data_IF_781577839144
#
_entry.id   IF_781577839144
#
_cell.length_a   1.000
_cell.length_b   1.000
_cell.length_c   1.000
_cell.angle_alpha   90.00
_cell.angle_beta   90.00
_cell.angle_gamma   90.00
#
_symmetry.space_group_name_H-M   'P 1'
#
loop_
_entity.id
_entity.type
_entity.pdbx_description
1 polymer ?
#
# COMPACT_ATOMS: atom_id res chain seq x y z
N UNK A 1 43.04 -7.84 13.92
CA UNK A 1 41.90 -7.75 14.39
C UNK A 1 41.57 -5.77 13.98
N UNK A 2 42.32 -5.17 14.23
CA UNK A 2 41.93 -3.78 13.93
C UNK A 2 41.60 -3.70 13.11
N UNK A 3 41.83 -3.98 11.53
CA UNK A 3 41.06 -4.04 10.63
C UNK A 3 39.49 -4.76 10.72
N UNK A 4 39.10 -6.21 11.35
CA UNK A 4 38.13 -6.16 11.05
C UNK A 4 36.91 -4.87 12.37
N UNK A 5 37.48 -4.71 13.44
CA UNK A 5 36.96 -3.57 14.16
C UNK A 5 36.05 -2.79 13.38
N UNK A 6 37.45 -2.16 12.41
CA UNK A 6 36.94 -0.63 11.42
C UNK A 6 36.54 -1.15 10.64
N UNK A 7 36.07 -2.43 10.18
CA UNK A 7 35.30 -3.16 8.81
C UNK A 7 33.54 -2.89 10.04
N UNK A 8 33.69 -3.77 10.64
CA UNK A 8 32.29 -3.43 11.63
C UNK A 8 32.05 -2.28 11.91
N UNK A 9 32.88 -1.47 12.54
CA UNK A 9 32.74 0.16 12.66
C UNK A 9 31.96 0.81 11.75
N UNK A 10 33.06 0.38 10.60
CA UNK A 10 32.30 1.19 9.32
C UNK A 10 30.82 0.48 8.38
N UNK A 11 30.34 -0.19 8.52
CA UNK A 11 29.55 -1.36 8.35
C UNK A 11 28.18 -0.78 9.32
N UNK A 12 28.42 -0.23 10.62
CA UNK A 12 27.83 0.12 11.75
C UNK A 12 27.09 1.98 11.35
N UNK A 13 28.64 2.50 10.79
CA UNK A 13 28.20 4.23 10.74
C UNK A 13 27.66 4.20 9.11
N UNK A 14 27.81 3.61 7.92
CA UNK A 14 27.28 3.28 6.76
C UNK A 14 25.37 2.67 6.87
N UNK A 15 25.32 2.10 7.79
CA UNK A 15 23.26 1.95 7.98
C UNK A 15 22.95 2.24 9.77
N UNK A 16 22.50 3.43 9.27
CA UNK A 16 21.95 3.92 10.75
C UNK A 16 21.15 3.26 10.91
N UNK A 17 20.35 2.43 10.82
CA UNK A 17 19.04 1.65 10.73
C UNK A 17 19.95 0.29 11.47
N UNK A 18 21.10 -0.04 11.53
CA UNK A 18 21.45 -1.13 12.43
C UNK A 18 22.33 -0.97 12.86
N UNK A 19 22.31 0.22 13.52
CA UNK A 19 22.98 0.53 14.99
C UNK A 19 23.05 -0.13 16.18
N UNK A 20 21.94 -0.84 16.45
CA UNK A 20 21.55 -1.58 17.67
C UNK A 20 22.46 -2.96 17.20
N UNK A 21 22.15 -3.70 16.06
CA UNK A 21 22.83 -5.11 16.08
C UNK A 21 24.30 -4.72 16.12
N UNK A 22 24.80 -3.95 15.52
CA UNK A 22 26.29 -3.30 15.85
C UNK A 22 26.47 -3.12 16.93
N UNK A 23 26.22 -2.60 17.69
CA UNK A 23 26.11 -2.64 19.56
C UNK A 23 25.90 -4.34 20.22
N UNK A 24 25.27 -4.78 20.04
CA UNK A 24 25.17 -6.50 20.28
C UNK A 24 26.45 -7.37 19.97
N UNK A 25 26.90 -6.53 18.40
CA UNK A 25 27.52 -7.50 18.18
C UNK A 25 29.08 -7.09 18.87
N UNK A 26 28.92 -5.74 19.10
CA UNK A 26 30.46 -5.54 19.85
C UNK A 26 30.72 -6.10 21.45
N UNK A 27 28.75 -5.82 21.92
CA UNK A 27 28.73 -7.12 23.25
C UNK A 27 29.60 -7.73 23.19
N UNK A 28 28.84 -8.89 22.27
CA UNK A 28 29.65 -10.71 22.03
C UNK A 28 31.02 -10.26 22.25
N UNK A 29 31.96 -9.21 20.85
CA UNK A 29 33.27 -8.91 21.12
C UNK A 29 34.06 -9.34 22.15
N UNK A 30 33.27 -8.01 23.18
CA UNK A 30 34.21 -7.92 24.47
C UNK A 30 33.78 -9.05 25.61
N UNK A 31 32.15 -10.04 25.51
CA UNK A 31 32.31 -10.76 26.17
C UNK A 31 33.82 -12.15 25.66
N UNK A 32 33.68 -12.30 24.25
CA UNK A 32 35.01 -13.27 24.01
C UNK A 32 36.35 -12.93 24.19
N UNK A 33 36.42 -11.53 24.94
CA UNK A 33 37.99 -10.89 25.07
C UNK A 33 37.59 -11.13 26.78
N UNK A 34 36.77 -11.09 26.96
CA UNK A 34 36.62 -11.55 28.41
C UNK A 34 36.74 -10.00 29.42
N UNK A 35 36.20 -9.07 28.50
CA UNK A 35 35.91 -7.70 28.99
C UNK A 35 34.42 -7.29 29.89
N UNK A 36 34.41 -7.90 31.17
CA UNK A 36 32.94 -8.73 30.85
C UNK A 36 32.43 -7.42 31.59
N UNK A 37 33.17 -6.03 32.51
CA UNK A 37 32.71 -4.84 32.63
C UNK A 37 32.52 -3.98 31.65
N UNK A 38 33.21 -3.86 30.62
CA UNK A 38 32.71 -3.29 29.78
C UNK A 38 31.81 -3.52 28.79
N UNK A 39 31.39 -4.84 28.38
CA UNK A 39 30.30 -5.55 27.86
C UNK A 39 29.12 -5.27 29.00
N UNK A 40 28.85 -5.47 30.29
CA UNK A 40 28.08 -4.81 31.20
C UNK A 40 27.16 -3.41 31.20
N UNK A 41 28.73 -2.70 31.07
CA UNK A 41 28.03 -0.99 30.84
C UNK A 41 27.23 -1.30 29.73
N UNK A 42 27.83 -1.59 28.36
CA UNK A 42 26.80 -1.51 27.40
C UNK A 42 25.61 -2.18 27.14
N UNK A 43 25.53 -3.62 27.81
CA UNK A 43 24.28 -4.15 27.91
C UNK A 43 23.30 -3.51 28.62
N UNK A 44 23.73 -3.11 30.25
CA UNK A 44 22.77 -1.76 30.62
C UNK A 44 22.50 -0.85 29.79
N UNK A 45 23.42 0.04 29.19
CA UNK A 45 22.77 1.31 28.22
C UNK A 45 21.63 0.83 26.97
N UNK A 46 21.69 -0.35 26.67
CA UNK A 46 21.09 -0.78 25.92
C UNK A 46 19.73 -1.79 26.50
N UNK A 47 19.98 -1.76 27.68
CA UNK A 47 18.67 -2.37 28.49
C UNK A 47 17.55 -0.74 28.21
N UNK A 48 18.24 -0.49 28.96
CA UNK A 48 17.28 1.32 28.98
C UNK A 48 16.82 1.88 28.02
N UNK A 49 17.69 1.69 26.61
CA UNK A 49 16.73 2.10 25.89
C UNK A 49 15.86 1.04 25.27
N UNK A 50 15.68 0.00 25.32
CA UNK A 50 15.32 -1.21 24.76
C UNK A 50 13.53 -1.40 25.66
N UNK A 51 13.67 -0.81 26.78
CA UNK A 51 12.70 -0.35 28.22
C UNK A 51 11.89 0.85 27.14
N UNK A 52 12.43 1.71 27.50
CA UNK A 52 12.33 2.91 26.81
C UNK A 52 11.08 2.81 25.77
N UNK A 53 11.57 1.98 24.84
CA UNK A 53 11.31 2.37 23.07
C UNK A 53 10.30 0.64 23.39
N UNK A 54 9.90 0.10 24.61
CA UNK A 54 9.34 -1.12 24.62
C UNK A 54 9.47 -2.49 23.67
N UNK A 55 11.03 -2.34 23.53
CA UNK A 55 11.25 -3.40 22.15
C UNK A 55 11.21 -4.84 22.96
N UNK A 56 10.35 -5.72 23.04
CA UNK A 56 10.18 -6.80 23.78
C UNK A 56 11.69 -7.86 23.59
N UNK A 57 11.89 -7.92 21.90
CA UNK A 57 12.75 -8.51 21.20
C UNK A 57 14.28 -8.80 21.67
N UNK A 58 14.58 -7.04 21.50
CA UNK A 58 15.81 -6.62 21.99
C UNK A 58 15.81 -6.73 23.34
N UNK A 59 15.31 -6.54 24.12
CA UNK A 59 15.49 -6.90 25.65
C UNK A 59 15.46 -8.03 26.09
N UNK A 60 14.70 -9.24 25.27
CA UNK A 60 14.93 -10.36 25.40
C UNK A 60 16.71 -10.72 25.50
N UNK A 61 16.94 -10.39 24.08
CA UNK A 61 18.21 -10.45 23.73
C UNK A 61 19.47 -9.85 24.43
N UNK A 62 18.85 -8.61 25.08
CA UNK A 62 20.04 -8.46 26.52
C UNK A 62 19.78 -9.10 27.46
N UNK A 63 18.69 -9.57 28.01
CA UNK A 63 18.47 -10.41 29.42
C UNK A 63 19.33 -11.88 28.74
N UNK A 64 19.13 -12.26 27.97
CA UNK A 64 20.22 -13.43 27.53
C UNK A 64 21.79 -13.09 27.81
N UNK A 65 21.97 -12.34 27.08
CA UNK A 65 23.19 -11.98 26.95
C UNK A 65 24.05 -11.55 28.47
N UNK A 66 23.11 -11.06 29.92
CA UNK A 66 23.00 -10.53 30.77
C UNK A 66 23.51 -11.99 31.75
N UNK A 67 22.22 -12.86 31.18
CA UNK A 67 22.62 -14.12 31.81
C UNK A 67 23.99 -15.03 31.67
N UNK A 68 24.47 -14.47 30.36
CA UNK A 68 25.81 -15.29 29.88
C UNK A 68 26.89 -14.76 30.73
N UNK A 69 26.81 -13.49 31.04
CA UNK A 69 28.36 -12.96 32.04
C UNK A 69 28.21 -12.97 33.52
N UNK A 70 27.00 -13.36 34.18
CA UNK A 70 26.29 -12.74 35.34
C UNK A 70 27.41 -13.91 36.22
N UNK A 71 27.16 -15.16 35.58
CA UNK A 71 28.64 -15.80 36.84
C UNK A 71 29.93 -15.06 36.76
N UNK A 72 30.37 -14.09 36.10
CA UNK A 72 31.85 -13.42 36.52
C UNK A 72 31.38 -12.42 37.03
N UNK A 73 29.98 -11.49 37.51
CA UNK A 73 29.98 -10.49 37.91
C UNK A 73 29.19 -10.22 39.34
N UNK A 74 27.50 -10.66 39.62
CA UNK A 74 27.24 -10.58 40.63
C UNK A 74 25.73 -11.65 40.39
N UNK A 75 26.17 -12.86 41.19
CA UNK A 75 25.21 -13.90 40.72
C UNK A 75 24.12 -13.36 41.28
N UNK A 76 23.63 -12.58 42.76
CA UNK A 76 22.50 -12.44 43.21
C UNK A 76 21.59 -11.68 42.61
N UNK A 77 22.06 -11.16 41.48
CA UNK A 77 21.00 -10.37 40.30
C UNK A 77 20.10 -11.75 39.48
N UNK A 78 21.09 -13.04 39.86
CA UNK A 78 20.00 -14.10 38.87
C UNK A 78 18.27 -14.30 38.97
N UNK A 79 17.96 -14.16 40.30
CA UNK A 79 16.26 -14.41 40.29
C UNK A 79 15.70 -12.97 39.67
N UNK A 80 16.32 -11.83 39.49
CA UNK A 80 15.43 -10.74 39.00
C UNK A 80 15.60 -11.23 37.40
N UNK A 81 16.96 -11.18 37.00
CA UNK A 81 17.03 -11.20 35.39
C UNK A 81 16.48 -12.69 34.71
N UNK A 82 15.87 -13.60 35.73
CA UNK A 82 15.42 -14.69 35.46
C UNK A 82 13.72 -14.75 34.92
N UNK A 83 13.09 -13.92 36.23
CA UNK A 83 11.69 -13.56 36.24
C UNK A 83 11.59 -13.00 35.17
N UNK A 84 12.35 -11.51 34.47
CA UNK A 84 12.07 -10.75 33.78
C UNK A 84 12.53 -11.46 32.25
N UNK A 85 13.26 -12.11 32.09
CA UNK A 85 13.36 -13.10 30.87
C UNK A 85 12.34 -13.79 30.59
N UNK A 86 11.68 -14.36 31.67
CA UNK A 86 10.32 -15.24 31.61
C UNK A 86 9.10 -14.51 30.89
N UNK A 87 8.99 -13.62 31.91
CA UNK A 87 8.07 -12.40 31.59
C UNK A 87 7.85 -12.05 29.79
N UNK A 88 9.34 -11.90 29.70
CA UNK A 88 9.71 -11.16 28.05
C UNK A 88 8.99 -12.28 27.08
N UNK A 89 9.67 -13.58 27.64
CA UNK A 89 9.69 -14.64 26.41
C UNK A 89 8.03 -15.01 26.86
N UNK A 90 7.17 -15.19 27.54
CA UNK A 90 5.74 -14.91 27.40
C UNK A 90 5.12 -13.82 26.66
N UNK A 91 5.78 -12.52 26.72
CA UNK A 91 5.28 -11.60 25.80
C UNK A 91 5.77 -11.97 24.09
N UNK A 92 6.80 -12.31 24.00
CA UNK A 92 7.00 -12.68 22.51
C UNK A 92 6.23 -13.70 22.37
N UNK A 93 5.84 -14.43 22.72
CA UNK A 93 5.73 -15.44 22.38
C UNK A 93 3.55 -15.33 22.08
N UNK A 94 3.15 -14.48 22.72
CA UNK A 94 1.79 -14.20 22.26
C UNK A 94 2.19 -12.69 20.91
N UNK A 95 3.49 -12.30 20.64
CA UNK A 95 3.22 -11.28 19.73
C UNK A 95 3.85 -12.51 18.62
N UNK A 96 4.35 -13.20 18.49
CA UNK A 96 4.89 -14.50 17.49
C UNK A 96 3.71 -15.50 17.39
N UNK A 97 2.91 -15.35 17.46
CA UNK A 97 1.14 -16.29 17.70
C UNK A 97 0.13 -14.80 16.76
N UNK A 98 0.25 -14.14 17.53
CA UNK A 98 -0.23 -12.71 16.47
C UNK A 98 0.91 -12.66 15.14
N UNK A 99 1.67 -12.80 15.16
CA UNK A 99 2.43 -13.13 13.67
C UNK A 99 2.28 -14.12 12.97
N UNK A 100 2.03 -15.29 13.16
CA UNK A 100 1.88 -16.74 12.61
C UNK A 100 0.04 -16.03 12.12
N UNK A 101 -1.26 -15.68 12.45
CA UNK A 101 -2.06 -15.60 12.14
C UNK A 101 -2.24 -14.08 11.16
N UNK A 102 -1.24 -13.11 11.04
CA UNK A 102 -1.26 -12.17 10.05
C UNK A 102 -0.79 -12.60 8.89
N UNK A 103 0.30 -13.44 9.16
CA UNK A 103 1.29 -14.33 7.85
C UNK A 103 0.24 -14.84 6.98
N UNK A 104 -1.06 -15.88 7.87
CA UNK A 104 -2.13 -16.89 7.25
C UNK A 104 -3.18 -15.71 6.31
N UNK A 105 -3.67 -14.77 7.33
CA UNK A 105 -4.57 -13.93 6.49
C UNK A 105 -3.76 -13.09 4.97
N UNK A 106 -2.98 -12.55 5.21
CA UNK A 106 -1.85 -12.14 3.70
C UNK A 106 -2.04 -13.32 2.85
N UNK A 107 -1.90 -14.28 3.25
CA UNK A 107 -1.97 -15.93 2.21
C UNK A 107 -3.20 -15.77 1.50
N UNK A 108 -3.99 -16.06 2.47
CA UNK A 108 -5.40 -15.75 1.80
C UNK A 108 -6.30 -15.21 1.25
N UNK A 109 -5.93 -13.43 1.78
CA UNK A 109 -6.04 -12.59 0.91
C UNK A 109 -5.21 -12.62 -0.73
N UNK A 110 -4.24 -13.06 -0.40
CA UNK A 110 -3.26 -12.62 -1.86
C UNK A 110 -3.44 -13.98 -2.80
N UNK A 111 -4.30 -15.06 -2.40
CA UNK A 111 -4.76 -15.94 -3.15
C UNK A 111 -5.94 -15.09 -3.63
N UNK A 112 -7.13 -15.02 -2.47
CA UNK A 112 -8.26 -14.48 -2.86
C UNK A 112 -8.39 -13.37 -3.82
N UNK A 113 -7.18 -12.37 -4.04
CA UNK A 113 -7.22 -11.18 -4.95
C UNK A 113 -6.49 -11.68 -6.64
N UNK A 114 -5.96 -12.43 -6.55
CA UNK A 114 -5.09 -13.31 -7.93
C UNK A 114 -6.55 -14.30 -8.45
N UNK A 115 -8.09 -14.96 -7.43
CA UNK A 115 -8.71 -15.67 -8.35
C UNK A 115 -9.72 -13.97 -8.54
N UNK A 116 -9.66 -13.27 -8.16
CA UNK A 116 -10.68 -12.57 -8.16
C UNK A 116 -12.33 -12.56 -7.10
N UNK A 117 -11.70 -13.62 -6.03
CA UNK A 117 -12.75 -14.12 -4.86
C UNK A 117 -12.97 -12.60 -3.90
N UNK A 118 -13.86 -11.97 -4.05
CA UNK A 118 -14.11 -10.85 -3.01
C UNK A 118 -15.03 -11.39 -1.64
N UNK A 119 -14.40 -12.79 -1.34
CA UNK A 119 -15.55 -12.99 0.03
C UNK A 119 -14.42 -12.58 1.00
N UNK A 120 -14.85 -11.75 1.98
CA UNK A 120 -13.88 -11.07 3.05
C UNK A 120 -13.45 -12.16 3.91
N UNK A 121 -12.36 -12.58 4.59
CA UNK A 121 -11.64 -12.81 5.87
C UNK A 121 -12.27 -13.00 7.00
N UNK A 122 -13.57 -12.12 7.09
CA UNK A 122 -13.74 -11.38 8.44
C UNK A 122 -13.73 -12.12 9.55
N UNK A 123 -14.29 -13.66 9.67
CA UNK A 123 -14.15 -14.28 11.25
C UNK A 123 -12.67 -13.97 11.41
N UNK A 124 -11.50 -14.75 10.44
CA UNK A 124 -10.52 -14.84 10.85
C UNK A 124 -9.58 -13.41 11.18
N UNK A 125 -9.82 -12.26 10.58
CA UNK A 125 -9.58 -11.19 11.31
C UNK A 125 -10.43 -10.62 12.37
N UNK A 126 -11.16 -11.06 12.75
CA UNK A 126 -12.02 -10.99 13.95
C UNK A 126 -11.43 -11.71 15.25
N UNK A 127 -11.13 -12.33 14.78
CA UNK A 127 -10.17 -13.57 16.08
C UNK A 127 -8.86 -12.84 16.29
N UNK A 128 -7.90 -12.35 14.79
CA UNK A 128 -6.80 -12.14 15.29
C UNK A 128 -6.79 -10.53 16.07
N UNK A 129 -7.99 -9.67 15.77
CA UNK A 129 -8.38 -8.69 16.66
C UNK A 129 -8.90 -8.98 17.68
N UNK A 130 -9.35 -9.64 18.45
CA UNK A 130 -9.22 -10.27 19.77
C UNK A 130 -8.12 -10.41 20.33
N UNK A 131 -7.20 -10.97 19.71
CA UNK A 131 -5.77 -11.66 20.26
C UNK A 131 -4.86 -9.85 20.27
N UNK A 132 -4.67 -9.14 19.62
CA UNK A 132 -4.20 -8.42 19.61
C UNK A 132 -4.98 -7.50 20.66
N UNK A 133 -6.50 -7.46 21.11
CA UNK A 133 -6.42 -6.69 22.48
C UNK A 133 -5.91 -6.96 23.27
N UNK A 134 -6.14 -8.52 23.80
CA UNK A 134 -4.70 -8.78 24.44
C UNK A 134 -3.12 -8.44 24.67
N UNK A 135 -2.18 -8.45 23.25
CA UNK A 135 -1.43 -7.78 23.37
C UNK A 135 -1.13 -6.45 23.58
N UNK A 136 -2.48 -5.58 23.02
CA UNK A 136 -1.82 -4.15 22.97
C UNK A 136 -1.58 -3.31 24.34
N UNK A 137 -2.02 -3.80 25.08
CA UNK A 137 -1.89 -3.21 26.73
C UNK A 137 -0.45 -3.53 27.62
N UNK A 138 0.16 -5.06 26.48
CA UNK A 138 1.25 -4.94 27.23
C UNK A 138 2.61 -4.43 25.92
N UNK A 139 2.18 -4.00 25.25
CA UNK A 139 3.11 -3.61 23.37
C UNK A 139 2.83 -2.91 23.02
N UNK A 140 3.39 -1.83 23.22
CA UNK A 140 3.63 -0.41 22.36
C UNK A 140 4.05 -0.63 20.99
N UNK A 141 3.95 -1.87 20.29
CA UNK A 141 5.12 -2.09 19.04
C UNK A 141 4.88 -1.68 17.73
N UNK A 142 5.18 -0.67 16.95
CA UNK A 142 5.13 0.22 16.18
C UNK A 142 4.65 -1.03 14.62
N UNK A 143 5.32 -1.86 14.70
CA UNK A 143 5.04 -3.08 13.72
C UNK A 143 3.55 -3.97 13.67
N UNK A 144 3.55 -4.20 15.61
CA UNK A 144 2.46 -4.77 15.68
C UNK A 144 0.95 -4.07 15.19
N UNK A 145 0.88 -2.60 15.42
CA UNK A 145 0.01 -1.60 15.08
C UNK A 145 -0.47 -1.96 13.45
N UNK A 146 0.92 -1.86 12.82
CA UNK A 146 0.73 -1.89 11.62
C UNK A 146 -0.10 -2.73 10.99
N UNK A 147 0.64 -4.40 11.25
CA UNK A 147 -0.17 -5.45 11.04
C UNK A 147 -1.69 -5.29 10.97
N UNK A 148 -2.10 -4.90 12.31
CA UNK A 148 -3.49 -4.75 12.65
C UNK A 148 -4.07 -3.48 11.50
N UNK A 149 -3.34 -2.49 11.23
CA UNK A 149 -4.03 -1.74 10.12
C UNK A 149 -3.97 -2.77 9.10
N UNK A 150 -2.94 -3.34 8.19
CA UNK A 150 -3.08 -3.98 7.36
C UNK A 150 -3.79 -5.21 6.95
N UNK A 151 -3.97 -5.71 8.05
CA UNK A 151 -5.19 -6.66 8.25
C UNK A 151 -6.81 -5.92 7.83
N UNK A 152 -7.07 -5.16 9.16
CA UNK A 152 -8.42 -4.34 8.96
C UNK A 152 -8.39 -3.52 7.20
N UNK A 153 -7.37 -2.89 7.00
CA UNK A 153 -7.16 -2.46 5.34
C UNK A 153 -7.43 -3.59 4.19
N UNK A 154 -7.12 -4.78 4.44
CA UNK A 154 -7.74 -5.61 3.43
C UNK A 154 -9.01 -5.93 3.43
N UNK A 155 -9.57 -6.31 4.69
CA UNK A 155 -11.02 -6.84 5.24
C UNK A 155 -12.12 -5.36 4.33
N UNK A 156 -11.34 -4.14 4.62
CA UNK A 156 -12.43 -2.91 4.04
C UNK A 156 -11.85 -2.18 2.71
N UNK A 157 -10.95 -2.63 2.02
CA UNK A 157 -10.65 -2.62 0.52
C UNK A 157 -11.17 -3.69 -0.50
N UNK A 158 -11.38 -4.67 0.04
CA UNK A 158 -12.34 -5.92 -0.89
C UNK A 158 -13.61 -6.08 -0.97
N UNK A 159 -13.96 -5.37 -0.14
CA UNK A 159 -15.62 -5.12 0.18
C UNK A 159 -15.74 -2.87 -0.14
N UNK A 160 -15.00 -2.67 -0.69
CA UNK A 160 -14.64 -0.90 -1.24
C UNK A 160 -15.62 0.14 -0.03
N UNK A 161 -15.11 -0.12 0.99
CA UNK A 161 -15.77 0.18 2.21
C UNK A 161 -14.36 1.30 2.77
N UNK A 162 -14.21 2.22 1.86
CA UNK A 162 -13.15 3.40 2.49
C UNK A 162 -13.40 4.21 3.46
N UNK A 163 -14.54 4.61 3.34
CA UNK A 163 -14.88 5.72 4.37
C UNK A 163 -15.09 5.26 6.15
N UNK A 164 -15.54 4.00 6.06
CA UNK A 164 -15.09 3.00 7.16
C UNK A 164 -13.84 2.87 7.71
N UNK A 165 -13.19 2.81 6.97
CA UNK A 165 -11.66 2.00 7.00
C UNK A 165 -10.71 3.35 7.53
N UNK A 166 -11.26 4.90 7.10
CA UNK A 166 -10.59 5.85 7.30
C UNK A 166 -10.75 6.31 8.53
N UNK A 167 -11.93 6.23 9.12
CA UNK A 167 -12.20 6.55 10.01
C UNK A 167 -12.15 5.24 11.36
N UNK A 168 -11.53 3.96 11.20
CA UNK A 168 -11.06 2.84 11.95
C UNK A 168 -9.18 3.35 11.78
N UNK A 169 -8.85 3.40 10.99
CA UNK A 169 -7.43 3.79 10.51
C UNK A 169 -6.82 5.30 11.17
N UNK A 170 -7.84 6.05 11.50
CA UNK A 170 -7.64 7.43 12.20
C UNK A 170 -7.61 7.16 13.56
N UNK A 171 -8.41 6.16 14.39
CA UNK A 171 -8.37 6.05 15.35
C UNK A 171 -7.19 5.41 15.91
N UNK A 172 -6.59 4.18 15.33
CA UNK A 172 -5.57 3.20 15.84
C UNK A 172 -4.28 4.42 15.50
N UNK A 173 -4.23 5.29 14.11
CA UNK A 173 -2.95 6.21 13.87
C UNK A 173 -2.57 7.60 15.35
N UNK A 174 -3.87 7.80 15.60
CA UNK A 174 -3.68 8.76 16.72
C UNK A 174 -3.33 7.88 18.22
N UNK A 175 -4.03 6.97 18.91
CA UNK A 175 -3.29 6.12 19.56
C UNK A 175 -1.67 5.91 19.49
N UNK A 176 -1.29 5.54 18.11
CA UNK A 176 0.48 5.76 18.26
C UNK A 176 1.14 6.24 17.92
N UNK A 177 0.10 8.08 17.26
CA UNK A 177 1.19 8.54 17.39
C UNK A 177 2.07 9.97 17.97
N UNK A 178 1.87 10.09 19.19
CA UNK A 178 2.55 10.39 20.53
C UNK A 178 3.73 10.30 20.65
N UNK A 179 4.07 9.07 20.50
CA UNK A 179 5.47 8.52 21.24
C UNK A 179 6.33 8.33 20.52
N UNK A 180 6.09 8.27 19.71
CA UNK A 180 7.20 6.86 18.27
C UNK A 180 8.21 7.28 17.67
N UNK A 181 8.19 8.83 16.82
CA UNK A 181 8.19 8.78 15.25
C UNK A 181 9.66 9.35 15.23
N UNK A 182 10.76 9.33 16.71
CA UNK A 182 12.38 9.47 16.58
C UNK A 182 13.20 8.42 16.51
N UNK A 183 12.54 6.91 16.28
CA UNK A 183 13.35 5.80 16.40
C UNK A 183 13.71 5.09 15.00
N UNK A 184 14.51 5.63 14.50
CA UNK A 184 15.19 5.37 13.19
C UNK A 184 14.91 3.73 12.95
N UNK A 185 14.89 2.88 13.85
CA UNK A 185 14.64 1.49 13.61
C UNK A 185 13.38 1.03 12.97
N UNK A 186 11.98 1.72 13.60
CA UNK A 186 11.13 1.59 12.91
C UNK A 186 10.76 2.59 11.85
N UNK A 187 11.60 3.27 10.96
CA UNK A 187 11.15 4.30 10.15
C UNK A 187 10.62 3.76 8.90
N UNK A 188 10.76 2.23 8.40
CA UNK A 188 9.91 1.57 7.84
C UNK A 188 8.79 1.18 7.89
N UNK A 189 8.50 1.27 9.35
CA UNK A 189 7.27 0.68 9.85
C UNK A 189 6.05 2.17 9.84
N UNK A 190 6.93 3.45 10.33
CA UNK A 190 6.38 4.82 9.96
C UNK A 190 5.69 4.97 8.96
N UNK A 191 6.50 4.49 7.80
CA UNK A 191 6.66 4.73 6.43
C UNK A 191 5.22 4.31 5.49
N UNK A 192 4.98 3.14 5.82
CA UNK A 192 4.08 1.96 5.76
C UNK A 192 2.64 2.36 6.63
N UNK A 193 2.86 3.20 7.51
CA UNK A 193 1.62 3.51 7.94
C UNK A 193 0.86 4.76 7.30
N UNK A 194 2.44 5.88 7.21
CA UNK A 194 1.94 6.82 6.70
C UNK A 194 1.54 6.95 5.22
N UNK A 195 2.07 5.89 4.41
CA UNK A 195 1.66 5.80 3.33
C UNK A 195 -0.12 5.24 3.25
N UNK A 196 -0.41 3.98 3.87
CA UNK A 196 -1.60 3.52 4.24
C UNK A 196 -2.57 4.90 4.51
N UNK A 197 -2.58 6.24 5.02
CA UNK A 197 -2.97 6.67 5.59
C UNK A 197 -3.60 7.48 4.32
N UNK A 198 -2.51 7.98 3.84
CA UNK A 198 -2.90 9.21 2.84
C UNK A 198 -3.24 8.24 1.14
N UNK A 199 -2.90 7.16 1.36
CA UNK A 199 -3.38 6.06 0.21
C UNK A 199 -5.01 5.96 0.76
N UNK A 200 -5.52 5.42 1.73
CA UNK A 200 -6.99 6.28 2.55
C UNK A 200 -7.67 7.20 1.82
N UNK A 201 -6.88 8.36 2.85
CA UNK A 201 -7.55 9.51 2.39
C UNK A 201 -7.58 10.02 0.84
N UNK A 202 -6.88 9.20 -0.36
CA UNK A 202 -6.94 9.45 -1.22
C UNK A 202 -8.15 9.07 -1.79
N UNK A 203 -8.51 7.51 -1.75
CA UNK A 203 -9.63 6.61 -1.59
C UNK A 203 -10.75 7.38 -1.20
N UNK A 204 -10.97 8.18 -0.18
CA UNK A 204 -12.43 8.62 0.32
C UNK A 204 -11.92 10.30 -0.14
N UNK A 205 -11.51 10.77 -1.00
CA UNK A 205 -10.99 11.99 -1.68
C UNK A 205 -11.19 13.42 -0.62
N UNK A 206 -10.40 12.74 0.52
CA UNK A 206 -9.78 13.63 1.31
C UNK A 206 -8.45 14.04 0.94
N UNK A 207 -8.05 15.02 -0.18
CA UNK A 207 -6.53 15.06 -0.57
C UNK A 207 -6.07 16.23 0.19
N UNK A 208 -6.71 17.22 1.22
CA UNK A 208 -5.86 17.40 2.29
C UNK A 208 -4.89 16.94 2.72
N UNK A 209 -5.75 15.78 3.74
CA UNK A 209 -5.04 15.02 4.76
C UNK A 209 -4.35 14.10 3.57
N UNK A 210 -4.59 13.58 2.22
CA UNK A 210 -3.96 12.67 1.60
C UNK A 210 -2.47 13.22 1.57
N UNK A 211 -2.55 14.38 1.05
CA UNK A 211 -1.12 15.13 1.02
C UNK A 211 -0.18 15.31 2.14
N UNK A 212 -1.11 15.70 3.48
CA UNK A 212 -0.40 15.90 4.30
C UNK A 212 0.04 14.21 5.01
N UNK A 213 -0.34 13.50 4.89
CA UNK A 213 0.35 12.18 4.89
C UNK A 213 1.19 11.64 4.13
N UNK A 214 1.27 12.23 2.90
CA UNK A 214 2.57 12.32 1.85
C UNK A 214 3.86 12.75 1.77
N UNK A 215 3.77 14.16 2.36
CA UNK A 215 4.37 15.02 2.85
C UNK A 215 5.21 14.60 3.94
N UNK A 216 4.01 13.52 5.30
CA UNK A 216 5.07 13.03 6.60
C UNK A 216 6.16 11.58 5.60
N UNK A 217 5.67 11.13 4.96
CA UNK A 217 6.19 9.80 4.24
C UNK A 217 7.13 10.55 3.24
N UNK A 218 7.68 11.35 2.49
CA UNK A 218 8.28 12.08 2.32
C UNK A 218 9.49 12.72 3.17
N UNK A 219 8.97 13.07 4.31
CA UNK A 219 10.44 13.61 5.38
C UNK A 219 10.99 12.28 6.05
N UNK A 220 10.20 11.40 5.68
CA UNK A 220 11.19 9.99 6.39
C UNK A 220 11.91 9.54 5.10
N UNK A 221 10.82 9.12 4.09
CA UNK A 221 11.82 8.87 2.98
C UNK A 221 13.84 10.05 2.29
N UNK A 222 13.32 11.03 2.80
CA UNK A 222 14.49 11.99 2.63
C UNK A 222 15.47 11.52 4.50
N UNK A 223 15.32 10.95 5.45
CA UNK A 223 16.21 10.29 6.20
C UNK A 223 16.52 8.62 6.07
N UNK A 224 16.03 7.86 5.04
CA UNK A 224 16.69 6.48 4.77
C UNK A 224 16.50 6.33 3.24
N UNK A 225 17.61 5.68 2.58
CA UNK A 225 17.53 5.43 1.30
C UNK A 225 16.80 3.80 0.91
N UNK A 226 16.46 3.27 2.15
CA UNK A 226 15.73 2.02 2.27
C UNK A 226 14.63 2.67 1.98
N UNK A 227 13.81 3.71 3.29
CA UNK A 227 12.48 3.96 2.74
C UNK A 227 11.86 4.36 1.24
N UNK A 228 13.15 5.46 1.04
CA UNK A 228 13.22 6.05 -0.38
C UNK A 228 12.83 5.00 -1.34
N UNK A 229 13.69 4.10 -1.08
CA UNK A 229 13.25 3.06 -2.41
C UNK A 229 12.22 2.09 -2.02
N UNK A 230 11.62 2.01 -1.16
CA UNK A 230 10.57 1.23 -1.24
C UNK A 230 9.12 2.04 -0.83
N UNK A 231 9.18 3.22 -1.34
CA UNK A 231 8.19 4.00 -1.55
C UNK A 231 8.03 5.61 -2.65
N UNK A 232 9.09 5.26 -2.85
CA UNK A 232 8.89 6.66 -4.17
C UNK A 232 8.34 6.50 -5.29
N UNK A 233 8.06 5.03 -5.71
CA UNK A 233 6.71 4.43 -7.00
C UNK A 233 6.05 4.92 -6.15
N UNK A 234 5.00 4.77 -4.85
CA UNK A 234 3.97 4.84 -4.45
C UNK A 234 3.42 6.10 -3.94
N UNK A 235 4.44 7.16 -3.40
CA UNK A 235 4.85 8.38 -3.64
C UNK A 235 4.09 9.36 -4.77
N UNK A 236 4.76 8.32 -5.67
CA UNK A 236 4.60 9.04 -7.02
C UNK A 236 3.22 8.50 -7.65
N UNK A 237 2.50 7.54 -7.37
CA UNK A 237 1.53 7.27 -7.82
C UNK A 237 0.29 8.08 -7.11
N UNK A 238 0.33 8.54 -6.16
CA UNK A 238 -0.41 9.21 -5.41
C UNK A 238 -0.26 11.02 -5.43
N UNK A 239 1.08 10.97 -5.98
CA UNK A 239 0.96 12.57 -5.82
C UNK A 239 0.38 13.09 -7.67
N UNK A 240 0.30 12.13 -8.31
CA UNK A 240 0.12 12.53 -9.82
C UNK A 240 -1.35 12.27 -9.45
N UNK A 241 -1.82 11.28 -8.76
CA UNK A 241 -3.49 11.18 -8.89
C UNK A 241 -4.03 12.69 -8.27
N UNK A 242 -3.42 13.16 -6.48
CA UNK A 242 -3.69 14.64 -6.61
C UNK A 242 -3.68 15.74 -7.72
N UNK A 243 -2.48 15.67 -8.14
CA UNK A 243 -2.48 16.32 -9.17
C UNK A 243 -3.36 16.68 -10.14
N UNK A 244 -3.57 15.21 -10.45
CA UNK A 244 -5.39 15.26 -11.95
C UNK A 244 -6.51 15.97 -11.28
N UNK A 245 -6.45 15.66 -9.99
CA UNK A 245 -7.92 16.45 -9.80
C UNK A 245 -7.55 17.84 -8.95
N UNK A 246 -6.21 18.42 -8.83
CA UNK A 246 -6.04 19.57 -8.38
C UNK A 246 -5.48 20.63 -9.69
N UNK A 247 -6.46 20.37 -10.65
CA UNK A 247 -6.31 20.78 -11.87
C UNK A 247 -4.63 21.15 -12.52
N UNK A 248 -3.89 20.12 -12.43
CA UNK A 248 -2.84 20.16 -12.46
C UNK A 248 -2.58 18.85 -13.64
N UNK A 249 -3.17 18.49 -14.45
CA UNK A 249 -3.33 17.29 -14.92
C UNK A 249 -1.74 17.23 -16.22
N UNK A 250 -1.61 17.98 -16.67
CA UNK A 250 -0.52 18.29 -17.36
C UNK A 250 1.06 17.99 -16.47
N UNK A 251 0.81 18.58 -15.47
CA UNK A 251 1.80 18.14 -14.00
C UNK A 251 2.16 16.79 -14.26
N UNK A 252 0.97 16.54 -13.36
CA UNK A 252 0.97 14.64 -13.53
C UNK A 252 1.39 13.84 -14.44
N UNK A 253 1.12 14.52 -15.58
CA UNK A 253 1.86 13.91 -17.18
C UNK A 253 3.26 13.51 -17.29
N UNK A 254 4.04 14.96 -17.00
CA UNK A 254 5.14 15.08 -16.48
C UNK A 254 5.91 14.28 -15.85
N UNK A 255 5.54 14.66 -14.94
CA UNK A 255 6.03 13.87 -13.57
C UNK A 255 6.11 12.85 -13.95
N UNK A 256 4.67 12.36 -14.53
CA UNK A 256 5.25 10.46 -14.08
C UNK A 256 5.80 10.11 -15.47
N UNK A 257 5.58 10.87 -16.75
CA UNK A 257 6.80 10.16 -17.40
C UNK A 257 8.50 10.53 -17.38
N UNK A 258 8.50 11.51 -16.62
CA UNK A 258 10.27 11.80 -15.96
C UNK A 258 10.72 11.09 -15.03
N UNK A 259 9.51 10.30 -14.28
CA UNK A 259 9.86 9.40 -13.28
C UNK A 259 10.22 7.70 -13.80
N UNK A 260 9.04 7.31 -14.64
CA UNK A 260 9.27 6.20 -15.15
C UNK A 260 10.43 6.66 -16.20
N UNK A 261 10.94 7.51 -16.70
CA UNK A 261 12.18 7.21 -17.93
C UNK A 261 13.33 7.04 -16.98
N UNK A 262 13.60 7.86 -15.28
CA UNK A 262 14.82 7.79 -14.90
C UNK A 262 14.93 6.81 -14.04
N UNK A 263 13.82 6.19 -13.02
CA UNK A 263 13.76 5.73 -11.66
C UNK A 263 13.26 4.29 -12.11
N UNK A 264 12.56 4.20 -13.63
CA UNK A 264 11.96 2.66 -13.30
C UNK A 264 12.49 1.45 -13.39
N UNK A 265 14.27 1.22 -13.03
CA UNK A 265 14.80 0.35 -12.77
C UNK A 265 14.77 0.60 -11.49
N UNK A 266 14.34 0.75 -10.46
CA UNK A 266 14.04 1.60 -9.08
C UNK A 266 13.19 1.33 -8.25
N UNK A 267 11.93 0.60 -9.06
CA UNK A 267 10.95 0.98 -8.43
C UNK A 267 10.53 -1.07 -8.85
N UNK A 268 9.41 -1.33 -8.11
CA UNK A 268 8.82 -2.82 -8.59
C UNK A 268 8.20 -2.56 -9.87
N UNK A 269 8.03 -3.97 -10.45
CA UNK A 269 7.22 -4.44 -11.60
C UNK A 269 5.71 -4.19 -11.08
N UNK A 270 5.24 -3.71 -9.91
CA UNK A 270 3.77 -3.87 -9.90
C UNK A 270 3.78 -1.81 -9.76
N UNK A 271 4.65 -1.41 -9.61
CA UNK A 271 4.60 0.00 -9.41
C UNK A 271 5.12 0.49 -10.71
N UNK A 272 5.74 0.44 -11.64
CA UNK A 272 5.97 0.26 -12.71
C UNK A 272 5.18 0.26 -13.43
N UNK A 273 3.72 -1.15 -13.40
CA UNK A 273 2.97 -1.46 -13.93
C UNK A 273 1.79 -0.34 -13.78
N UNK A 274 1.32 -0.47 -12.52
CA UNK A 274 0.19 0.74 -11.71
C UNK A 274 0.67 1.53 -12.74
N UNK A 275 1.87 2.99 -12.62
CA UNK A 275 1.70 3.96 -12.84
C UNK A 275 1.69 4.08 -14.26
N UNK A 276 2.40 3.68 -15.21
CA UNK A 276 1.94 3.10 -16.34
C UNK A 276 1.25 3.27 -16.91
N UNK A 277 -0.33 2.46 -16.25
CA UNK A 277 -1.81 2.48 -16.24
C UNK A 277 -2.38 3.47 -15.88
N UNK A 278 -2.05 4.33 -15.08
CA UNK A 278 -2.70 5.41 -14.60
C UNK A 278 -2.39 6.68 -15.94
N UNK A 279 -0.89 6.65 -15.93
CA UNK A 279 -0.40 7.58 -17.16
C UNK A 279 -1.17 7.35 -18.01
N UNK A 280 -1.34 6.23 -18.94
CA UNK A 280 -2.56 6.08 -19.87
C UNK A 280 -3.68 6.64 -20.04
N UNK A 281 -4.66 6.14 -18.55
CA UNK A 281 -5.75 6.72 -18.47
C UNK A 281 -5.38 8.28 -18.26
N UNK A 282 -4.31 8.99 -17.84
CA UNK A 282 -4.20 10.65 -18.02
C UNK A 282 -4.13 10.98 -19.27
N UNK A 283 -3.36 10.39 -20.33
CA UNK A 283 -3.82 10.51 -21.75
C UNK A 283 -4.69 10.47 -22.39
N UNK A 284 -5.77 9.35 -21.72
CA UNK A 284 -7.20 9.34 -22.60
C UNK A 284 -8.05 10.40 -21.76
N UNK A 285 -8.01 10.94 -21.09
CA UNK A 285 -8.51 12.05 -20.60
C UNK A 285 -8.01 13.46 -21.49
N UNK A 286 -6.97 13.79 -21.30
CA UNK A 286 -6.60 14.61 -22.06
C UNK A 286 -6.15 14.74 -23.43
N UNK A 287 -7.15 13.18 -24.42
CA UNK A 287 -7.54 12.77 -25.65
C UNK A 287 -5.83 12.33 -26.11
N UNK A 288 -4.89 12.43 -25.77
CA UNK A 288 -3.68 11.79 -26.88
C UNK A 288 -3.73 10.37 -26.34
N UNK A 289 -4.40 10.12 -27.56
CA UNK A 289 -4.65 8.02 -27.57
C UNK A 289 -3.32 7.71 -28.29
N UNK A 290 -2.81 8.41 -28.86
CA UNK A 290 -1.70 8.23 -29.51
C UNK A 290 -0.39 7.80 -28.40
N UNK A 291 -0.54 8.42 -27.51
CA UNK A 291 0.58 8.41 -26.38
C UNK A 291 0.40 7.05 -25.24
N UNK A 292 -0.87 7.28 -24.74
CA UNK A 292 -2.17 6.01 -24.57
C UNK A 292 -1.74 4.45 -24.89
N UNK A 293 -1.40 4.58 -26.23
CA UNK A 293 -1.35 3.55 -27.06
C UNK A 293 0.03 3.02 -27.00
N UNK A 294 0.73 3.92 -27.01
CA UNK A 294 2.02 3.46 -26.81
C UNK A 294 2.69 2.93 -25.49
N UNK A 295 2.43 3.30 -24.66
CA UNK A 295 2.45 2.62 -22.86
C UNK A 295 1.64 1.43 -23.11
N UNK A 296 0.66 1.11 -23.53
CA UNK A 296 -0.04 -0.05 -23.39
C UNK A 296 0.75 -0.88 -24.28
N UNK A 297 1.31 -0.66 -25.37
CA UNK A 297 2.30 -1.80 -26.41
C UNK A 297 2.97 -2.11 -25.41
N UNK A 298 4.09 -1.28 -24.53
CA UNK A 298 4.72 -1.87 -23.74
C UNK A 298 4.62 -2.98 -22.71
N UNK A 299 3.29 -3.29 -22.54
CA UNK A 299 2.62 -3.87 -21.39
C UNK A 299 2.08 -5.28 -22.52
N UNK A 300 3.46 -5.66 -22.76
CA UNK A 300 3.20 -6.93 -24.12
C UNK A 300 3.39 -8.35 -23.06
N UNK A 301 3.41 -8.71 -22.31
CA UNK A 301 3.27 -9.40 -21.43
C UNK A 301 2.16 -10.72 -21.42
N UNK A 302 1.93 -12.19 -21.22
CA UNK A 302 0.78 -12.54 -21.49
C UNK A 302 -0.68 -12.08 -20.04
N UNK A 303 -1.66 -12.57 -20.52
CA UNK A 303 -2.50 -12.27 -19.30
C UNK A 303 -2.50 -12.73 -18.38
N UNK A 304 -2.03 -14.11 -18.32
CA UNK A 304 -1.60 -14.93 -17.03
C UNK A 304 -0.32 -14.54 -16.32
N UNK A 305 0.84 -13.51 -16.91
CA UNK A 305 1.51 -12.85 -15.93
C UNK A 305 0.96 -11.78 -15.77
N UNK A 306 0.32 -11.25 -15.98
CA UNK A 306 -0.66 -9.82 -15.66
C UNK A 306 -1.22 -10.19 -14.29
N UNK A 307 -2.03 -11.42 -14.88
CA UNK A 307 -2.92 -11.63 -13.46
C UNK A 307 -2.27 -12.11 -12.13
N UNK A 308 -0.70 -13.06 -12.03
CA UNK A 308 -0.08 -13.57 -11.10
C UNK A 308 0.41 -12.34 -10.09
N UNK A 309 0.82 -11.16 -11.16
CA UNK A 309 2.10 -10.25 -10.66
C UNK A 309 0.56 -8.80 -9.89
N UNK A 310 -0.31 -8.89 -11.10
CA UNK A 310 -1.60 -7.48 -10.41
C UNK A 310 -2.96 -8.15 -9.98
N UNK A 311 -3.14 -8.93 -10.64
CA UNK A 311 -4.51 -10.04 -10.39
C UNK A 311 -5.69 -9.65 -11.16
N UNK A 312 -6.68 -10.46 -11.09
CA UNK A 312 -7.66 -10.17 -12.23
C UNK A 312 -8.20 -9.09 -12.38
N UNK A 313 -7.99 -8.01 -11.33
CA UNK A 313 -9.18 -6.98 -11.60
C UNK A 313 -8.21 -5.78 -12.22
N UNK A 314 -6.56 -5.77 -12.11
CA UNK A 314 -5.67 -5.00 -12.51
C UNK A 314 -6.10 -5.32 -14.18
N UNK A 315 -6.09 -6.54 -14.59
CA UNK A 315 -6.65 -6.71 -16.16
C UNK A 315 -7.37 -6.40 -16.56
N UNK A 316 -8.43 -6.59 -15.92
CA UNK A 316 -9.69 -5.89 -16.70
C UNK A 316 -9.68 -4.59 -16.76
N UNK A 317 -8.63 -3.89 -15.89
CA UNK A 317 -8.41 -2.04 -15.92
C UNK A 317 -7.88 -2.08 -17.83
N UNK A 318 -6.62 -2.75 -17.35
CA UNK A 318 -5.76 -2.63 -18.72
C UNK A 318 -6.78 -2.70 -19.72
N UNK A 319 -7.49 -4.34 -20.07
CA UNK A 319 -8.12 -4.44 -21.32
C UNK A 319 -9.11 -3.33 -20.93
N UNK A 320 -10.30 -2.56 -20.27
CA UNK A 320 -11.00 -1.63 -20.45
C UNK A 320 -10.12 -0.14 -20.78
N UNK A 321 -9.00 0.20 -20.59
CA UNK A 321 -8.44 1.17 -21.54
C UNK A 321 -8.12 0.91 -22.63
N UNK A 322 -7.57 -0.71 -23.12
CA UNK A 322 -7.28 -0.55 -24.11
C UNK A 322 -8.69 -0.53 -25.05
N UNK A 323 -9.51 -0.92 -24.64
CA UNK A 323 -10.99 -0.88 -25.48
C UNK A 323 -11.57 0.59 -25.62
N UNK A 324 -10.89 1.51 -24.56
CA UNK A 324 -11.47 2.68 -24.93
C UNK A 324 -10.60 3.53 -25.85
N UNK A 325 -9.34 3.30 -25.74
CA UNK A 325 -7.83 3.52 -26.71
C UNK A 325 -8.26 3.28 -28.16
N UNK A 326 -8.73 2.38 -28.99
CA UNK A 326 -9.06 1.49 -29.91
C UNK A 326 -10.34 2.13 -30.28
N UNK A 327 -11.66 2.33 -29.33
CA UNK A 327 -12.70 3.16 -29.80
C UNK A 327 -12.33 4.72 -30.25
N UNK A 328 -11.78 5.56 -29.48
CA UNK A 328 -11.65 6.48 -29.69
C UNK A 328 -10.45 6.45 -31.15
N UNK A 329 -9.57 5.69 -31.62
CA UNK A 329 -8.87 5.53 -32.37
C UNK A 329 -9.84 5.25 -33.74
N UNK A 330 -10.89 4.55 -33.71
CA UNK A 330 -11.70 4.13 -34.79
C UNK A 330 -11.43 2.64 -34.62
N UNK A 331 -10.78 2.16 -34.31
CA UNK A 331 -10.71 0.28 -34.42
C UNK A 331 -12.01 -0.11 -33.62
N UNK A 332 -12.78 0.06 -33.82
CA UNK A 332 -14.44 -0.32 -33.02
C UNK A 332 -14.33 -1.95 -33.00
N UNK A 333 -14.10 -2.61 -34.38
CA UNK A 333 -14.20 -3.71 -34.04
C UNK A 333 -13.51 -4.32 -33.68
N UNK A 334 -12.27 -3.80 -33.23
CA UNK A 334 -11.00 -4.39 -31.94
C UNK A 334 -11.41 -4.33 -30.82
N UNK A 335 -11.88 -3.28 -30.64
CA UNK A 335 -12.65 -2.54 -29.34
C UNK A 335 -13.36 -3.55 -28.93
N UNK A 336 -14.70 -3.57 -29.73
CA UNK A 336 -15.97 -5.12 -29.19
C UNK A 336 -15.42 -6.30 -29.04
N UNK A 337 -13.81 -6.64 -29.81
CA UNK A 337 -13.65 -8.02 -29.97
C UNK A 337 -12.61 -8.01 -27.84
N UNK A 338 -12.41 -6.89 -27.75
CA UNK A 338 -11.57 -6.68 -26.25
C UNK A 338 -12.65 -7.00 -25.31
N UNK A 339 -13.89 -5.91 -25.62
CA UNK A 339 -14.71 -6.25 -24.99
C UNK A 339 -15.89 -7.73 -24.37
N UNK A 340 -15.94 -8.43 -25.78
CA UNK A 340 -16.28 -9.33 -25.71
C UNK A 340 -15.23 -10.60 -24.71
N UNK A 341 -13.86 -10.37 -25.07
CA UNK A 341 -12.63 -10.82 -24.39
C UNK A 341 -13.21 -11.15 -22.69
N UNK A 342 -13.55 -9.69 -22.08
CA UNK A 342 -13.30 -9.13 -20.97
C UNK A 342 -15.02 -10.19 -20.09
N UNK A 343 -15.90 -10.13 -21.20
CA UNK A 343 -17.14 -10.98 -20.67
C UNK A 343 -17.01 -12.35 -20.59
N UNK A 344 -16.02 -12.51 -21.21
CA UNK A 344 -15.92 -14.14 -20.99
C UNK A 344 -14.95 -14.59 -20.21
N UNK A 345 -13.80 -13.86 -20.27
CA UNK A 345 -12.58 -14.23 -19.24
C UNK A 345 -12.87 -14.23 -17.66
N UNK A 346 -13.93 -13.04 -17.87
CA UNK A 346 -14.15 -12.60 -16.02
C UNK A 346 -15.48 -12.50 -16.23
N UNK A 347 -16.45 -13.44 -16.36
CA UNK A 347 -17.92 -13.56 -16.44
C UNK A 347 -18.27 -13.96 -15.13
N UNK A 348 -17.61 -15.07 -14.04
CA UNK A 348 -17.92 -14.99 -12.67
C UNK A 348 -17.47 -13.65 -11.92
N UNK A 349 -16.55 -12.93 -12.30
CA UNK A 349 -16.07 -11.04 -11.80
C UNK A 349 -17.42 -10.47 -11.95
N UNK A 350 -17.81 -9.89 -13.40
CA UNK A 350 -18.43 -9.52 -13.45
C UNK A 350 -20.41 -10.02 -13.14
N UNK A 351 -20.19 -10.78 -13.00
CA UNK A 351 -21.72 -11.14 -12.17
C UNK A 351 -22.04 -10.81 -10.83
N UNK A 352 -20.74 -10.66 -9.92
CA UNK A 352 -20.28 -10.28 -8.50
C UNK A 352 -20.95 -8.29 -9.06
N UNK A 353 -21.68 -8.39 -7.46
CA UNK A 353 -22.41 -6.82 -7.35
C UNK A 353 -21.49 -5.82 -7.64
N UNK A 354 -20.39 -6.22 -7.37
CA UNK A 354 -19.24 -4.93 -7.01
C UNK A 354 -18.93 -4.83 -8.52
N UNK A 355 -18.67 -5.47 -9.53
CA UNK A 355 -18.34 -5.53 -10.94
C UNK A 355 -19.51 -5.01 -11.84
N UNK A 356 -20.84 -5.03 -11.15
CA UNK A 356 -22.11 -4.53 -12.38
C UNK A 356 -21.60 -3.32 -12.95
N UNK A 357 -20.87 -2.47 -12.64
CA UNK A 357 -20.85 -1.03 -13.17
C UNK A 357 -19.44 -1.27 -14.21
N UNK A 358 -18.87 -2.47 -14.46
CA UNK A 358 -17.73 -2.53 -15.42
C UNK A 358 -18.91 -3.44 -16.55
N UNK A 359 -19.61 -4.39 -15.88
CA UNK A 359 -20.79 -4.73 -17.16
C UNK A 359 -21.49 -3.67 -17.88
N UNK A 360 -22.15 -2.80 -17.22
CA UNK A 360 -22.94 -1.72 -17.63
C UNK A 360 -22.24 -0.50 -18.76
N UNK A 361 -20.89 -0.33 -18.07
CA UNK A 361 -20.36 0.61 -18.93
C UNK A 361 -19.77 0.22 -20.51
N UNK A 362 -19.18 -1.37 -20.17
CA UNK A 362 -18.75 -2.16 -21.51
C UNK A 362 -20.44 -2.06 -22.99
N UNK A 363 -21.60 -2.25 -21.88
CA UNK A 363 -22.68 -1.95 -22.69
C UNK A 363 -23.16 -0.84 -22.89
N UNK A 364 -22.43 -0.06 -22.36
CA UNK A 364 -22.71 1.55 -23.36
C UNK A 364 -21.81 1.82 -24.16
N UNK A 365 -20.75 1.95 -23.70
CA UNK A 365 -19.63 1.74 -25.00
C UNK A 365 -19.87 1.16 -26.21
N UNK A 366 -20.34 -0.42 -25.97
CA UNK A 366 -21.00 -0.90 -27.21
C UNK A 366 -21.95 -0.31 -27.66
N UNK A 367 -22.97 0.43 -27.11
CA UNK A 367 -24.32 1.05 -27.67
C UNK A 367 -23.54 2.18 -28.31
N UNK A 368 -23.12 3.34 -28.00
CA UNK A 368 -21.91 4.39 -28.33
C UNK A 368 -21.38 3.56 -30.02
N UNK A 369 -20.55 2.99 -29.93
CA UNK A 369 -19.85 1.86 -31.11
C UNK A 369 -20.91 2.03 -32.39
N UNK A 370 -22.26 1.83 -31.76
CA UNK A 370 -22.86 1.11 -32.97
C UNK A 370 -23.45 1.96 -33.44
N UNK A 371 -24.59 3.23 -32.78
CA UNK A 371 -25.20 4.11 -32.63
C UNK A 371 -24.18 5.55 -32.43
N UNK A 372 -22.77 6.07 -33.64
CA UNK A 372 -21.72 7.06 -33.06
C UNK A 372 -22.91 8.10 -33.17
N UNK A 373 -23.40 8.56 -34.42
CA UNK A 373 -24.33 9.78 -34.61
C UNK A 373 -25.77 10.02 -33.77
N UNK A 374 -25.97 8.65 -33.60
CA UNK A 374 -27.69 8.93 -32.79
C UNK A 374 -27.32 8.54 -31.47
N UNK A 375 -25.81 8.97 -30.70
CA UNK A 375 -25.80 8.57 -29.67
C UNK A 375 -27.14 8.43 -28.23
N UNK A 376 -27.63 7.13 -28.20
CA UNK A 376 -28.74 7.49 -27.47
C UNK A 376 -28.66 7.83 -25.93
N UNK A 377 -29.19 9.18 -25.98
CA UNK A 377 -29.30 9.92 -24.61
C UNK A 377 -29.57 8.60 -23.62
N UNK A 378 -30.66 8.10 -24.18
CA UNK A 378 -31.36 7.06 -23.15
C UNK A 378 -30.48 6.09 -22.59
N UNK A 379 -29.27 5.57 -23.54
CA UNK A 379 -28.52 4.86 -22.70
C UNK A 379 -27.23 4.93 -22.04
N UNK A 380 -27.00 6.63 -22.32
CA UNK A 380 -26.46 7.84 -21.13
C UNK A 380 -27.35 7.49 -19.59
N UNK A 381 -28.05 8.22 -20.12
CA UNK A 381 -29.42 8.42 -18.93
C UNK A 381 -29.62 6.80 -18.08
N UNK A 382 -29.66 5.82 -18.90
CA UNK A 382 -29.70 4.75 -18.22
C UNK A 382 -28.57 4.24 -17.54
N UNK A 383 -27.56 4.20 -17.72
CA UNK A 383 -25.69 4.16 -17.45
C UNK A 383 -25.86 5.02 -15.87
N UNK A 384 -26.31 6.17 -16.18
CA UNK A 384 -26.36 7.73 -14.93
C UNK A 384 -26.95 7.38 -13.85
N UNK A 385 -28.16 6.45 -14.01
CA UNK A 385 -29.41 6.39 -13.28
C UNK A 385 -28.80 4.84 -12.24
N UNK A 386 -28.16 4.28 -13.12
CA UNK A 386 -27.53 3.19 -12.55
C UNK A 386 -26.06 3.57 -11.93
N UNK A 387 -25.60 4.65 -12.22
CA UNK A 387 -24.35 5.21 -11.25
C UNK A 387 -25.15 5.87 -9.58
N UNK A 388 -26.11 6.56 -10.17
CA UNK A 388 -26.57 7.41 -9.12
C UNK A 388 -27.23 6.35 -8.32
N UNK A 389 -28.04 5.47 -8.12
CA UNK A 389 -28.88 4.29 -7.75
C UNK A 389 -27.30 3.35 -6.57
N UNK A 390 -26.52 3.72 -7.50
CA UNK A 390 -24.66 2.98 -6.78
C UNK A 390 -23.85 3.99 -6.34
N UNK A 391 -24.41 5.08 -6.04
CA UNK A 391 -23.25 6.29 -6.43
C UNK A 391 -22.58 6.16 -4.89
N UNK A 392 -22.76 6.05 -3.69
CA UNK A 392 -22.20 5.14 -2.87
C UNK A 392 -21.10 4.15 -3.21
N UNK A 393 -21.23 2.95 -3.85
CA UNK A 393 -20.74 2.05 -4.04
C UNK A 393 -19.45 1.72 -5.60
N UNK A 394 -19.82 2.98 -6.15
CA UNK A 394 -19.44 3.34 -7.77
C UNK A 394 -18.15 3.97 -8.06
N UNK A 395 -18.51 5.60 -7.16
CA UNK A 395 -17.64 6.40 -7.09
C UNK A 395 -16.94 6.24 -5.49
N UNK A 396 -16.60 5.52 -5.04
CA UNK A 396 -15.75 5.18 -4.09
C UNK A 396 -14.08 4.56 -4.77
N UNK A 397 -14.34 3.93 -5.77
CA UNK A 397 -12.83 4.01 -6.94
C UNK A 397 -12.74 5.15 -7.61
N UNK A 398 -11.92 6.49 -7.47
CA UNK A 398 -11.95 7.46 -7.91
C UNK A 398 -11.09 7.15 -9.85
N UNK A 399 -10.70 5.72 -9.89
CA UNK A 399 -10.04 4.94 -11.11
C UNK A 399 -11.44 5.25 -12.22
N UNK A 400 -12.59 4.56 -11.75
CA UNK A 400 -13.65 4.47 -12.50
C UNK A 400 -14.14 5.48 -13.03
N UNK A 401 -14.40 6.64 -12.21
CA UNK A 401 -14.54 8.32 -12.63
C UNK A 401 -13.59 8.70 -13.96
N UNK A 402 -12.51 8.35 -14.49
CA UNK A 402 -11.61 8.39 -15.58
C UNK A 402 -13.06 7.71 -16.68
N UNK A 403 -13.02 6.30 -16.59
CA UNK A 403 -13.88 5.40 -17.72
C UNK A 403 -15.20 6.61 -18.13
N UNK A 404 -15.94 6.78 -16.92
CA UNK A 404 -17.19 7.51 -16.69
C UNK A 404 -17.09 9.16 -17.62
N UNK A 405 -15.77 9.60 -17.16
CA UNK A 405 -15.86 11.03 -17.78
C UNK A 405 -15.38 10.80 -19.09
N UNK A 406 -14.44 10.19 -19.73
CA UNK A 406 -14.13 9.50 -21.08
C UNK A 406 -15.84 9.49 -21.67
N UNK A 407 -16.58 8.40 -21.51
CA UNK A 407 -17.64 8.20 -21.95
C UNK A 407 -18.76 9.09 -21.95
N UNK A 408 -19.08 9.88 -20.93
CA UNK A 408 -19.96 10.86 -20.97
C UNK A 408 -19.13 11.97 -21.75
N UNK A 409 -18.05 12.41 -21.73
CA UNK A 409 -17.18 13.60 -23.07
C UNK A 409 -17.67 13.30 -24.28
N UNK A 410 -18.09 11.92 -24.60
CA UNK A 410 -18.70 11.32 -26.48
C UNK A 410 -20.04 11.45 -26.26
N UNK A 411 -20.86 11.50 -25.47
CA UNK A 411 -22.15 11.94 -25.58
C UNK A 411 -22.32 13.30 -25.69
N UNK A 412 -21.83 13.86 -24.64
CA UNK A 412 -21.94 15.51 -24.35
C UNK A 412 -21.76 16.36 -25.47
N UNK A 413 -19.90 15.88 -25.76
CA UNK A 413 -19.49 16.29 -26.74
C UNK A 413 -18.06 17.80 -25.97
N UNK A 414 -18.31 17.47 -24.53
CA UNK A 414 -17.59 18.58 -23.74
C UNK A 414 -16.28 17.76 -23.43
N UNK A 415 -15.20 18.70 -23.16
CA UNK A 415 -14.08 18.36 -22.42
C UNK A 415 -13.71 17.17 -21.53
N UNK A 416 -13.30 16.28 -21.88
CA UNK A 416 -13.32 14.64 -20.68
C UNK A 416 -12.56 15.08 -19.49
N UNK A 417 -11.54 15.91 -19.26
CA UNK A 417 -11.30 16.23 -17.87
C UNK A 417 -11.96 17.35 -17.89
N UNK A 418 -12.78 18.30 -18.19
CA UNK A 418 -13.48 18.98 -17.56
C UNK A 418 -15.08 18.33 -17.02
N UNK A 419 -15.52 17.62 -17.54
CA UNK A 419 -16.25 16.79 -17.00
C UNK A 419 -16.21 15.65 -15.62
N UNK A 420 -14.46 15.46 -15.91
CA UNK A 420 -13.91 14.85 -14.73
C UNK A 420 -13.73 15.34 -13.60
N UNK A 421 -13.54 16.85 -13.46
CA UNK A 421 -13.45 17.76 -12.29
C UNK A 421 -14.90 18.45 -11.74
N UNK A 422 -15.80 18.57 -13.19
CA UNK A 422 -17.14 18.32 -12.65
C UNK A 422 -17.88 17.42 -11.56
N UNK A 423 -17.36 15.95 -12.67
CA UNK A 423 -17.98 15.07 -11.57
C UNK A 423 -17.43 14.73 -10.38
N UNK A 424 -16.11 14.82 -9.90
CA UNK A 424 -15.06 15.59 -8.90
C UNK A 424 -15.86 15.98 -7.93
N UNK A 425 -16.33 17.53 -8.04
CA UNK A 425 -17.06 18.52 -7.06
C UNK A 425 -18.60 18.18 -6.52
N UNK A 426 -18.88 17.54 -8.05
CA UNK A 426 -20.16 16.78 -7.53
C UNK A 426 -20.65 15.93 -6.67
N UNK A 427 -19.46 14.91 -6.17
CA UNK A 427 -19.90 14.09 -5.31
C UNK A 427 -18.97 14.70 -3.60
N UNK A 428 -18.47 15.93 -3.59
CA UNK A 428 -18.44 16.23 -2.23
C UNK A 428 -19.27 16.56 -1.36
#
# INVERSE_FOLDING_TARGET
>A
ELTNFLILKKSISERKENKREGIILMILYFIERKKYQVAWELITKEENKAEQYNNIDLNLKIQRLKLSILPYFNQELFPEIKKKMLNLQYKQSQIDEFQLYFIQIKNDLKQKIAQGNVESPTAIIQDALAQYQNIKSESNNPTIHLKVIEMIRAEYILNRKFKIFAEVVQKYYNDFSNEAFDDLMYINTYAQIEYIMSYTFLNTRNFAKSLFHLNKLESLMNQSDTVRLNFMGKRMAISSFINVFDYKITNAIEETEYFLAHEINKITIQENLNLSLNLSGYYIIVGDYSKATKILNFMSESDKYYQKEMGREWLIRKEMILAIVQTSLGNTEYSLKIMRGIEIKHKDMLEAEQYGMVKHFIDTVRTYIKTPYEADQNALLKFENKIELNKEKTFRDPRLIIFYAWMRSRYVKKDAYEILLEEYKRIE
#
